data_IF_317549025175
#
_entry.id   IF_317549025175
#
_cell.length_a   1.000
_cell.length_b   1.000
_cell.length_c   1.000
_cell.angle_alpha   90.00
_cell.angle_beta   90.00
_cell.angle_gamma   90.00
#
_symmetry.space_group_name_H-M   'P 1'
#
loop_
_entity.id
_entity.type
_entity.pdbx_description
1 polymer ?
#
# COMPACT_ATOMS: atom_id res chain seq x y z
N UNK A 1 -16.48 -16.98 -7.53
CA UNK A 1 -15.71 -17.90 -7.72
C UNK A 1 -15.98 -19.04 -6.54
N UNK A 2 -16.77 -20.01 -6.69
CA UNK A 2 -17.45 -20.81 -5.69
C UNK A 2 -17.05 -21.98 -5.70
N UNK A 3 -16.14 -22.60 -6.81
CA UNK A 3 -15.80 -24.14 -6.51
C UNK A 3 -13.63 -23.50 -6.94
N UNK A 4 -13.52 -22.34 -6.99
CA UNK A 4 -11.81 -22.04 -7.08
C UNK A 4 -11.42 -22.48 -8.26
N UNK A 5 -11.46 -22.49 -9.29
CA UNK A 5 -10.90 -22.60 -10.60
C UNK A 5 -10.83 -21.67 -11.25
N UNK A 6 -11.23 -20.46 -10.64
CA UNK A 6 -10.51 -19.20 -11.33
C UNK A 6 -11.89 -17.95 -12.06
N UNK A 7 -12.89 -19.06 -12.35
CA UNK A 7 -13.99 -17.90 -12.91
C UNK A 7 -14.74 -17.38 -12.17
N UNK A 8 -15.61 -16.34 -12.37
CA UNK A 8 -16.31 -15.90 -11.42
C UNK A 8 -17.75 -16.57 -11.89
N UNK A 9 -18.53 -17.08 -10.86
CA UNK A 9 -19.93 -17.41 -11.00
C UNK A 9 -20.85 -16.30 -10.55
N UNK A 10 -22.04 -16.31 -11.29
CA UNK A 10 -22.89 -15.20 -10.91
C UNK A 10 -23.71 -15.65 -9.63
N UNK A 11 -24.34 -14.98 -8.63
CA UNK A 11 -25.40 -15.28 -7.63
C UNK A 11 -25.80 -14.16 -7.97
N UNK A 12 -27.69 -14.52 -8.47
CA UNK A 12 -28.97 -13.62 -8.59
C UNK A 12 -29.64 -13.48 -7.49
N UNK A 13 -29.70 -12.25 -6.84
CA UNK A 13 -30.20 -12.18 -5.38
C UNK A 13 -31.99 -12.02 -6.23
N UNK A 14 -32.94 -12.64 -6.14
CA UNK A 14 -34.66 -12.51 -6.48
C UNK A 14 -35.17 -12.03 -5.46
N UNK A 15 -36.37 -10.59 -5.38
CA UNK A 15 -36.98 -10.65 -4.80
C UNK A 15 -38.38 -11.52 -4.99
N UNK A 16 -38.94 -11.98 -3.95
CA UNK A 16 -39.96 -12.97 -3.75
C UNK A 16 -39.99 -14.49 -4.66
N UNK A 17 -38.76 -14.88 -5.21
CA UNK A 17 -38.40 -15.83 -5.85
C UNK A 17 -37.02 -16.47 -5.61
N UNK A 18 -36.67 -18.17 -5.65
CA UNK A 18 -35.65 -18.16 -5.20
C UNK A 18 -34.71 -17.62 -5.46
N UNK A 19 -33.37 -17.59 -5.09
CA UNK A 19 -32.07 -17.15 -5.23
C UNK A 19 -31.76 -17.95 -6.29
N UNK A 20 -30.84 -17.77 -7.45
CA UNK A 20 -29.76 -18.81 -8.13
C UNK A 20 -28.10 -18.48 -8.20
N UNK A 21 -27.87 -19.49 -8.17
CA UNK A 21 -26.22 -19.46 -8.23
C UNK A 21 -26.10 -20.09 -9.48
N UNK A 22 -25.25 -19.31 -10.44
CA UNK A 22 -25.05 -20.15 -12.06
C UNK A 22 -23.66 -20.07 -11.74
N UNK A 23 -23.40 -21.40 -11.94
CA UNK A 23 -21.82 -21.83 -12.15
C UNK A 23 -21.28 -21.60 -13.35
N UNK A 24 -19.98 -20.78 -13.72
CA UNK A 24 -19.52 -20.40 -14.71
C UNK A 24 -18.23 -22.18 -15.12
N UNK A 25 -18.91 -22.46 -16.20
CA UNK A 25 -17.79 -23.94 -16.70
C UNK A 25 -16.86 -23.26 -17.01
N UNK A 26 -16.27 -21.94 -17.41
CA UNK A 26 -15.10 -21.99 -17.61
C UNK A 26 -14.57 -21.80 -18.79
N UNK A 27 -13.32 -21.10 -19.42
CA UNK A 27 -12.53 -21.73 -20.65
C UNK A 27 -10.92 -21.82 -20.48
N UNK A 28 -10.32 -22.09 -21.36
CA UNK A 28 -8.58 -22.04 -20.96
C UNK A 28 -7.98 -20.45 -20.45
N UNK A 29 -8.60 -19.61 -20.54
CA UNK A 29 -7.87 -18.77 -20.47
C UNK A 29 -7.35 -18.39 -19.34
N UNK A 30 -6.13 -17.50 -19.01
CA UNK A 30 -5.41 -17.21 -18.04
C UNK A 30 -6.42 -16.51 -16.97
N UNK A 31 -5.99 -16.46 -15.85
CA UNK A 31 -6.66 -15.52 -14.33
C UNK A 31 -5.80 -15.46 -13.36
N UNK A 32 -5.37 -14.08 -12.45
CA UNK A 32 -4.73 -13.71 -11.81
C UNK A 32 -6.29 -13.35 -10.38
N UNK A 33 -6.03 -14.07 -8.93
CA UNK A 33 -6.03 -13.40 -8.14
C UNK A 33 -5.56 -12.50 -7.47
N UNK A 34 -6.03 -11.52 -6.65
CA UNK A 34 -5.14 -10.84 -5.42
C UNK A 34 -5.85 -10.45 -4.60
N UNK A 35 -5.48 -11.09 -3.55
CA UNK A 35 -6.05 -10.80 -1.88
C UNK A 35 -4.85 -9.52 -1.45
N UNK A 36 -5.47 -8.38 -0.76
CA UNK A 36 -4.55 -7.73 -0.17
C UNK A 36 -4.97 -7.36 0.90
N UNK A 37 -3.89 -7.28 2.03
CA UNK A 37 -3.70 -6.93 3.75
C UNK A 37 -3.35 -5.40 3.91
N UNK A 38 -3.56 -4.69 4.66
CA UNK A 38 -3.40 -3.83 4.97
C UNK A 38 -2.79 -3.66 6.36
N UNK A 39 -1.69 -3.50 6.33
CA UNK A 39 -1.39 -2.96 7.83
C UNK A 39 -0.93 -1.52 7.99
N UNK A 40 -1.18 -0.49 7.28
CA UNK A 40 -0.76 0.62 8.05
C UNK A 40 -1.91 0.90 7.10
N UNK A 41 -2.40 0.65 5.92
CA UNK A 41 -4.05 1.39 5.10
C UNK A 41 -4.94 0.30 5.94
N UNK A 42 -6.17 0.41 5.82
CA UNK A 42 -7.16 -0.38 6.71
C UNK A 42 -6.69 -1.53 5.86
N UNK A 43 -7.48 -2.76 7.63
CA UNK A 43 -6.96 -4.10 6.76
C UNK A 43 -7.35 -4.81 5.68
N UNK A 44 -8.59 -4.57 5.27
CA UNK A 44 -9.38 -4.45 4.11
C UNK A 44 -8.69 -4.27 2.56
N UNK A 45 -7.68 -2.91 2.96
CA UNK A 45 -7.04 -2.55 1.72
C UNK A 45 -8.34 -1.94 0.59
N UNK A 46 -9.48 -1.52 1.25
CA UNK A 46 -10.34 -0.35 0.77
C UNK A 46 -9.79 0.63 0.00
N UNK A 47 -9.68 1.12 -1.15
CA UNK A 47 -9.48 1.88 -1.89
C UNK A 47 -7.92 1.92 -2.54
N UNK A 48 -7.52 0.67 -2.16
CA UNK A 48 -6.28 0.42 -3.01
C UNK A 48 -6.56 0.18 -4.49
N UNK A 49 -5.52 0.16 -5.52
CA UNK A 49 -5.65 0.25 -6.66
C UNK A 49 -4.50 -0.69 -7.13
N UNK A 50 -4.94 -1.94 -7.87
CA UNK A 50 -4.01 -2.74 -8.33
C UNK A 50 -3.69 -2.36 -10.19
N UNK A 51 -3.29 -1.97 -10.22
CA UNK A 51 -2.34 -1.79 -12.01
C UNK A 51 -1.39 -3.14 -12.41
N UNK A 52 -2.25 -4.26 -13.42
CA UNK A 52 -1.77 -5.26 -13.59
C UNK A 52 -1.13 -4.93 -15.25
N UNK A 53 0.51 -5.10 -15.41
CA UNK A 53 1.03 -5.08 -16.66
C UNK A 53 1.65 -6.36 -17.19
N UNK A 54 1.66 -5.82 -18.60
CA UNK A 54 2.11 -7.70 -19.49
C UNK A 54 2.42 -6.68 -20.73
N UNK A 55 1.90 -7.39 -21.95
CA UNK A 55 2.26 -6.88 -23.30
C UNK A 55 1.32 -5.72 -23.46
N UNK A 56 0.17 -5.63 -23.10
CA UNK A 56 -0.56 -4.54 -23.56
C UNK A 56 -1.40 -3.90 -22.55
N UNK A 57 -1.75 -2.67 -22.55
CA UNK A 57 -2.40 -1.54 -22.27
C UNK A 57 -2.79 -2.37 -20.22
N UNK A 58 -2.06 -1.58 -19.31
CA UNK A 58 -2.44 -2.18 -18.34
C UNK A 58 -3.60 -2.50 -17.91
N UNK A 59 -4.04 -3.20 -16.74
CA UNK A 59 -5.59 -4.01 -16.17
C UNK A 59 -5.89 -2.65 -15.05
N UNK A 60 -6.64 -2.12 -14.61
CA UNK A 60 -6.51 -1.33 -13.49
C UNK A 60 -8.18 -1.98 -12.65
N UNK A 61 -8.11 -2.51 -11.36
CA UNK A 61 -8.90 -3.00 -10.56
C UNK A 61 -8.62 -1.90 -9.01
N UNK A 62 -9.90 -1.86 -8.39
CA UNK A 62 -9.85 -1.10 -7.35
C UNK A 62 -10.50 -2.05 -6.25
N UNK A 63 -9.89 -2.14 -4.76
CA UNK A 63 -10.55 -2.44 -3.61
C UNK A 63 -11.76 -1.76 -3.40
N UNK A 64 -12.89 -2.48 -3.38
CA UNK A 64 -14.29 -1.34 -2.80
C UNK A 64 -14.89 -1.73 -1.81
N UNK A 65 -15.37 -1.53 -1.05
CA UNK A 65 -16.02 -1.97 0.12
C UNK A 65 -17.20 -2.24 -0.28
N UNK A 66 -18.34 -1.21 -1.18
CA UNK A 66 -19.34 -1.46 -1.36
C UNK A 66 -19.87 -1.38 -3.04
N UNK A 67 -20.52 -2.39 -3.45
CA UNK A 67 -20.65 -2.27 -5.13
C UNK A 67 -22.55 -1.76 -5.10
N UNK A 68 -22.93 -0.49 -5.32
CA UNK A 68 -24.26 -0.55 -5.03
C UNK A 68 -25.04 -0.64 -3.52
N UNK A 69 -26.11 -2.15 -3.80
CA UNK A 69 -26.67 -2.31 -2.54
C UNK A 69 -26.00 -3.78 -2.17
N UNK A 70 -24.90 -4.36 -3.09
CA UNK A 70 -23.85 -5.22 -2.54
C UNK A 70 -22.74 -4.90 -2.20
N UNK A 71 -22.13 -5.78 -1.37
CA UNK A 71 -20.88 -6.14 -0.94
C UNK A 71 -19.84 -6.90 -1.98
N UNK A 72 -18.92 -5.82 -2.21
CA UNK A 72 -18.03 -6.24 -3.01
C UNK A 72 -16.95 -7.08 -2.64
N UNK A 73 -16.53 -8.43 -3.66
CA UNK A 73 -15.47 -8.65 -3.11
C UNK A 73 -14.16 -8.51 -2.66
N UNK A 74 -13.23 -8.63 -1.59
CA UNK A 74 -12.36 -8.11 -1.63
C UNK A 74 -11.10 -8.32 -2.26
N UNK A 75 -11.34 -9.69 -2.77
CA UNK A 75 -10.42 -10.15 -3.81
C UNK A 75 -9.89 -9.81 -5.14
N UNK A 76 -9.40 -8.61 -5.95
CA UNK A 76 -9.55 -8.47 -7.17
C UNK A 76 -8.86 -9.45 -8.24
N UNK A 77 -9.74 -9.24 -9.17
CA UNK A 77 -10.11 -10.82 -10.12
C UNK A 77 -9.82 -9.99 -11.32
N UNK A 78 -8.56 -10.47 -12.33
CA UNK A 78 -7.98 -10.15 -13.04
C UNK A 78 -8.21 -11.10 -14.11
N UNK A 79 -8.95 -11.33 -15.05
CA UNK A 79 -9.16 -12.04 -16.64
C UNK A 79 -7.92 -11.89 -17.55
N UNK A 80 -7.19 -12.60 -17.82
CA UNK A 80 -6.02 -12.17 -18.59
C UNK A 80 -6.06 -12.88 -20.17
N UNK A 81 -7.19 -13.55 -20.61
CA UNK A 81 -7.32 -14.05 -21.99
C UNK A 81 -6.62 -14.77 -22.48
N UNK A 82 -6.55 -15.33 -23.63
CA UNK A 82 -5.57 -16.60 -23.92
C UNK A 82 -4.11 -15.82 -24.25
N UNK A 83 -3.34 -16.76 -23.89
CA UNK A 83 -1.55 -16.22 -23.78
C UNK A 83 -1.74 -14.87 -23.82
N UNK A 84 -2.08 -14.57 -22.59
CA UNK A 84 -1.68 -13.15 -22.35
C UNK A 84 -0.72 -13.62 -20.58
N UNK A 85 0.48 -13.49 -20.68
CA UNK A 85 1.27 -13.78 -19.10
C UNK A 85 1.36 -12.28 -18.80
N UNK A 86 1.27 -12.15 -17.76
CA UNK A 86 1.02 -10.86 -16.53
C UNK A 86 2.63 -10.88 -16.16
N UNK A 87 3.08 -10.03 -16.31
CA UNK A 87 4.71 -9.29 -15.83
C UNK A 87 4.96 -8.87 -14.61
N UNK A 88 3.98 -8.15 -14.15
CA UNK A 88 4.07 -7.18 -13.10
C UNK A 88 2.70 -6.79 -12.46
N UNK A 89 2.92 -6.91 -10.78
CA UNK A 89 1.21 -6.05 -10.62
C UNK A 89 2.19 -4.75 -9.41
N UNK A 90 1.25 -3.68 -9.98
CA UNK A 90 1.49 -2.48 -9.25
C UNK A 90 0.47 -2.32 -8.03
N UNK A 91 0.31 -2.54 -6.76
CA UNK A 91 -0.53 -2.04 -5.89
C UNK A 91 -0.06 -0.58 -5.02
N UNK A 92 -0.84 0.19 -5.65
CA UNK A 92 -1.17 2.05 -4.82
C UNK A 92 -2.24 1.19 -3.83
N UNK A 93 -0.74 1.55 -2.44
CA UNK A 93 -2.32 1.12 -1.49
C UNK A 93 -3.10 2.68 -0.62
N UNK A 94 -4.10 2.74 -0.02
CA UNK A 94 -4.49 4.26 0.44
C UNK A 94 -3.77 5.20 1.12
N UNK A 95 -3.36 4.45 1.67
CA UNK A 95 -2.03 6.04 2.22
C UNK A 95 -0.87 6.09 0.77
N UNK A 96 -1.19 5.82 -0.44
CA UNK A 96 0.01 6.46 -1.30
C UNK A 96 1.04 5.69 -1.12
N UNK A 97 1.26 4.41 -0.43
CA UNK A 97 2.51 3.46 -0.89
C UNK A 97 2.05 2.47 -1.98
N UNK A 98 3.16 2.48 -2.41
CA UNK A 98 3.48 1.96 -4.01
C UNK A 98 4.23 0.87 -3.78
N UNK A 99 3.25 -0.41 -3.63
CA UNK A 99 4.25 -2.18 -3.98
C UNK A 99 3.83 -2.97 -5.13
N UNK A 100 5.55 -3.04 -5.91
CA UNK A 100 5.81 -3.52 -7.19
C UNK A 100 5.70 -4.92 -6.88
N UNK A 101 5.38 -6.01 -7.92
CA UNK A 101 5.67 -7.27 -7.60
C UNK A 101 5.71 -8.03 -9.25
N UNK A 102 7.12 -8.77 -9.44
CA UNK A 102 7.38 -9.45 -10.51
C UNK A 102 5.96 -10.68 -10.42
N UNK A 103 5.54 -11.26 -11.63
CA UNK A 103 5.11 -12.54 -11.51
C UNK A 103 5.44 -13.47 -12.46
N UNK A 104 5.59 -15.01 -11.87
CA UNK A 104 5.85 -15.84 -12.79
C UNK A 104 4.40 -16.09 -13.50
N UNK A 105 4.53 -16.93 -15.00
CA UNK A 105 4.16 -17.27 -15.97
C UNK A 105 2.44 -18.35 -15.16
N UNK A 106 2.67 -18.63 -14.13
CA UNK A 106 1.80 -19.38 -13.57
C UNK A 106 1.56 -18.81 -12.32
N UNK A 107 1.99 -17.71 -12.03
CA UNK A 107 1.08 -17.48 -10.80
C UNK A 107 -0.75 -16.88 -11.09
N UNK A 108 -1.56 -17.51 -10.28
CA UNK A 108 -3.12 -17.69 -10.18
C UNK A 108 -3.62 -16.63 -8.92
N UNK A 109 -2.73 -17.18 -7.80
CA UNK A 109 -3.50 -16.27 -6.68
C UNK A 109 -2.03 -15.47 -5.80
N UNK A 110 -1.97 -14.41 -5.20
CA UNK A 110 -1.51 -13.72 -4.72
C UNK A 110 -2.15 -13.11 -3.39
N UNK A 111 -1.70 -13.39 -2.41
CA UNK A 111 -1.76 -12.63 -0.71
C UNK A 111 -0.99 -11.99 -0.54
N UNK A 112 -0.50 -10.34 -0.69
CA UNK A 112 0.13 -9.58 -0.31
C UNK A 112 -0.05 -8.59 0.68
N UNK A 113 0.62 -8.65 1.67
CA UNK A 113 0.57 -7.55 2.74
C UNK A 113 1.77 -6.49 2.40
N UNK A 114 0.77 -5.48 2.91
CA UNK A 114 1.48 -3.89 2.78
C UNK A 114 2.71 -3.88 3.52
N UNK A 115 3.89 -3.86 2.82
CA UNK A 115 5.02 -2.82 3.21
C UNK A 115 5.75 -4.34 3.20
N UNK A 116 5.23 -5.82 2.94
CA UNK A 116 6.18 -7.38 2.37
C UNK A 116 7.16 -7.28 1.62
N UNK A 117 8.42 -8.37 1.35
CA UNK A 117 8.63 -8.64 -0.01
C UNK A 117 8.07 -10.07 0.13
N UNK A 118 7.40 -10.19 -1.24
CA UNK A 118 7.41 -11.41 -1.74
C UNK A 118 7.86 -12.40 -1.33
N UNK A 119 8.13 -13.51 -1.21
CA UNK A 119 9.20 -14.82 -0.41
C UNK A 119 9.21 -15.32 -2.34
N UNK A 120 8.28 -15.54 -3.14
CA UNK A 120 8.52 -15.90 -4.39
C UNK A 120 8.14 -14.73 -6.08
N UNK A 121 9.71 -14.70 -5.90
CA UNK A 121 9.91 -14.10 -7.06
C UNK A 121 11.25 -13.93 -7.43
N UNK A 122 11.62 -14.72 -8.52
CA UNK A 122 12.71 -14.47 -9.54
C UNK A 122 13.41 -13.13 -9.23
N UNK A 123 14.87 -13.20 -9.43
CA UNK A 123 16.16 -12.35 -9.19
C UNK A 123 15.85 -11.08 -10.07
N UNK A 124 14.96 -11.10 -11.51
CA UNK A 124 15.12 -10.39 -12.49
C UNK A 124 14.30 -8.79 -12.44
N UNK A 125 14.60 -8.30 -11.24
CA UNK A 125 13.42 -6.67 -10.97
C UNK A 125 14.48 -5.66 -10.47
N UNK A 126 15.27 -5.56 -11.46
CA UNK A 126 16.73 -4.21 -11.59
C UNK A 126 16.07 -3.43 -12.06
N UNK A 127 14.69 -2.98 -12.36
CA UNK A 127 14.07 -1.94 -13.29
C UNK A 127 13.27 -1.44 -12.49
N UNK A 128 12.80 -1.64 -10.99
CA UNK A 128 11.87 -0.77 -10.48
C UNK A 128 12.81 -0.24 -9.15
N UNK A 129 13.60 0.80 -9.79
CA UNK A 129 14.21 1.68 -8.52
C UNK A 129 13.38 1.14 -6.99
N UNK A 130 14.50 0.27 -6.62
CA UNK A 130 14.26 0.25 -4.96
C UNK A 130 14.82 1.24 -4.78
N UNK A 131 14.27 2.84 -4.30
CA UNK A 131 15.05 4.28 -3.74
C UNK A 131 14.38 4.34 -2.15
N UNK A 132 15.02 4.40 -1.29
CA UNK A 132 14.71 4.71 -0.09
C UNK A 132 13.66 5.88 -0.06
N UNK A 133 12.91 6.10 0.48
CA UNK A 133 11.36 6.68 0.71
C UNK A 133 10.70 7.07 1.97
N UNK A 134 10.39 7.96 1.90
CA UNK A 134 9.72 8.42 3.00
C UNK A 134 8.51 9.27 2.93
N UNK A 135 7.25 8.51 3.81
CA UNK A 135 5.80 8.73 3.41
C UNK A 135 5.19 10.20 4.17
N UNK A 136 3.96 10.21 4.00
CA UNK A 136 3.57 11.19 4.62
C UNK A 136 3.29 10.69 6.33
N UNK A 137 3.12 11.87 6.70
CA UNK A 137 2.51 11.41 8.18
C UNK A 137 1.18 11.10 8.56
N UNK A 138 0.36 9.98 9.23
CA UNK A 138 -0.40 9.67 9.52
C UNK A 138 -0.75 9.45 11.30
N UNK A 139 -1.95 10.09 11.57
CA UNK A 139 -2.86 11.19 10.44
C UNK A 139 -2.18 12.37 11.11
N UNK A 140 -2.84 13.47 10.21
CA UNK A 140 -2.71 14.66 9.40
C UNK A 140 -3.50 15.31 9.04
N UNK A 141 -4.19 16.12 9.69
CA UNK A 141 -4.30 16.42 10.95
C UNK A 141 -3.98 15.59 12.23
N UNK A 142 -3.32 15.70 12.99
CA UNK A 142 -2.85 14.94 14.32
C UNK A 142 -3.32 15.83 15.88
N UNK A 143 -3.79 14.95 16.51
CA UNK A 143 -4.21 15.31 18.66
C UNK A 143 -3.15 15.36 19.20
N UNK A 144 -2.81 13.84 19.45
CA UNK A 144 -1.42 13.49 20.45
C UNK A 144 -0.37 13.09 19.50
N UNK A 145 -0.61 11.89 18.62
CA UNK A 145 0.67 11.58 17.85
C UNK A 145 0.31 11.38 16.71
N UNK A 146 1.27 11.69 15.78
CA UNK A 146 1.50 11.09 14.22
C UNK A 146 2.70 10.40 13.82
N UNK A 147 2.54 9.50 13.08
CA UNK A 147 3.49 8.08 12.40
C UNK A 147 4.67 8.84 11.14
N UNK A 148 5.58 9.17 10.95
CA UNK A 148 6.34 9.02 9.89
C UNK A 148 6.62 7.42 9.55
N UNK A 149 6.39 6.85 7.78
CA UNK A 149 6.54 5.93 7.87
C UNK A 149 7.63 6.06 6.52
N UNK A 150 9.01 5.12 6.66
CA UNK A 150 9.85 4.94 5.18
C UNK A 150 9.94 3.86 5.40
N UNK A 151 10.94 3.46 4.58
CA UNK A 151 11.62 2.30 3.75
C UNK A 151 13.27 2.55 3.57
N UNK A 152 13.73 2.03 4.16
CA UNK A 152 15.34 1.96 3.63
C UNK A 152 15.93 0.55 2.62
N UNK A 153 16.49 0.60 1.57
CA UNK A 153 17.07 -0.13 0.12
C UNK A 153 17.94 -0.69 1.08
N UNK A 154 18.62 -0.22 1.75
CA UNK A 154 20.30 -0.81 2.40
C UNK A 154 20.13 -0.22 4.25
N UNK A 155 20.83 -0.90 4.88
CA UNK A 155 21.69 -0.51 5.85
C UNK A 155 22.15 1.12 5.87
N UNK A 156 21.68 2.10 6.97
CA UNK A 156 22.31 3.66 6.50
C UNK A 156 21.74 4.26 7.61
N UNK A 157 22.37 5.53 7.56
CA UNK A 157 21.87 6.51 8.39
C UNK A 157 20.82 7.45 8.11
N UNK A 158 19.76 7.59 9.29
CA UNK A 158 18.54 8.13 8.65
C UNK A 158 18.54 9.32 9.91
N UNK A 159 17.83 10.43 9.61
CA UNK A 159 17.84 11.57 10.31
C UNK A 159 16.30 11.95 10.56
N UNK A 160 15.63 12.76 11.34
CA UNK A 160 14.66 13.06 11.15
C UNK A 160 14.24 14.58 12.37
N UNK A 161 13.91 15.23 11.97
CA UNK A 161 13.71 16.95 12.62
C UNK A 161 12.58 17.13 12.28
N UNK A 162 11.70 17.41 13.53
CA UNK A 162 10.47 18.60 13.54
C UNK A 162 11.12 20.13 13.57
N UNK A 163 10.31 20.97 12.94
CA UNK A 163 10.41 22.18 12.86
C UNK A 163 8.97 22.85 12.81
N UNK A 164 9.71 23.84 13.16
CA UNK A 164 8.00 24.96 13.92
C UNK A 164 7.70 26.37 12.57
N UNK A 165 6.99 26.94 11.92
CA UNK A 165 7.07 27.92 11.19
C UNK A 165 7.92 28.78 10.75
N UNK A 166 8.44 29.10 12.23
CA UNK A 166 10.21 30.10 12.11
C UNK A 166 11.08 29.56 11.70
N UNK A 167 11.31 27.85 11.28
CA UNK A 167 12.21 26.93 10.74
C UNK A 167 13.16 26.49 11.75
N UNK A 168 12.50 26.61 13.36
CA UNK A 168 13.52 26.75 14.98
C UNK A 168 13.09 25.11 14.49
N UNK A 169 14.07 24.24 14.95
CA UNK A 169 14.03 22.77 15.56
C UNK A 169 12.88 22.65 16.84
N UNK A 170 11.77 21.98 16.70
CA UNK A 170 11.36 21.65 17.96
C UNK A 170 11.62 20.14 18.33
N UNK A 171 11.99 19.04 17.49
CA UNK A 171 12.24 17.99 18.29
C UNK A 171 13.23 17.48 17.30
N UNK A 172 14.14 16.32 17.73
CA UNK A 172 14.77 15.80 17.21
C UNK A 172 14.01 13.74 17.60
N UNK A 173 13.83 13.26 15.99
CA UNK A 173 12.90 12.13 16.45
C UNK A 173 13.85 10.93 16.27
N UNK A 174 14.89 11.04 15.28
CA UNK A 174 16.00 9.90 15.17
C UNK A 174 17.34 10.99 14.86
N UNK A 175 18.14 10.04 15.18
CA UNK A 175 19.25 10.16 14.66
C UNK A 175 20.46 8.87 14.86
N UNK A 176 20.27 7.86 13.44
CA UNK A 176 21.19 6.52 13.95
C UNK A 176 21.02 5.72 12.68
N UNK A 177 21.38 5.02 12.93
CA UNK A 177 22.00 4.02 11.87
C UNK A 177 20.86 2.40 11.63
N UNK A 178 20.02 2.71 10.80
CA UNK A 178 18.85 1.25 10.42
C UNK A 178 19.15 0.59 9.50
N UNK A 179 18.93 -0.70 10.06
CA UNK A 179 18.94 -2.02 8.85
C UNK A 179 17.51 -1.45 7.52
N UNK A 180 18.02 -2.33 6.31
CA UNK A 180 17.37 -2.41 5.33
C UNK A 180 15.55 -2.82 6.08
N UNK A 181 15.08 -2.23 5.09
CA UNK A 181 13.08 -2.46 5.41
C UNK A 181 12.50 -1.35 5.57
N UNK A 182 11.15 -1.69 6.21
CA UNK A 182 10.38 -0.40 6.39
C UNK A 182 10.26 -0.26 7.64
N UNK A 183 10.46 0.82 8.55
CA UNK A 183 10.31 2.06 9.30
C UNK A 183 9.09 2.86 9.57
N UNK A 184 9.19 3.19 10.95
CA UNK A 184 8.28 4.29 11.64
C UNK A 184 8.86 4.72 12.43
N UNK A 185 9.06 6.46 12.81
CA UNK A 185 9.20 7.18 13.72
C UNK A 185 7.96 7.70 14.05
N UNK A 186 7.71 8.09 15.46
CA UNK A 186 6.70 9.03 16.03
C UNK A 186 6.94 10.06 16.55
N UNK A 187 5.96 10.99 16.60
CA UNK A 187 6.03 12.59 17.01
C UNK A 187 4.59 12.53 17.91
N UNK A 188 4.85 12.73 19.16
CA UNK A 188 3.98 12.84 20.43
C UNK A 188 3.34 14.20 20.75
N UNK A 189 3.68 15.02 19.78
CA UNK A 189 3.78 16.64 19.73
C UNK A 189 4.25 17.36 20.76
N UNK A 190 5.89 16.58 21.14
CA UNK A 190 6.41 17.48 22.76
C UNK A 190 7.85 17.84 21.87
N UNK A 191 8.41 18.97 22.36
CA UNK A 191 9.57 19.63 21.83
C UNK A 191 10.73 18.53 22.51
N UNK A 192 11.82 18.67 21.94
CA UNK A 192 13.17 18.22 22.87
C UNK A 192 13.32 18.34 24.30
N UNK A 193 12.74 19.99 24.86
CA UNK A 193 12.82 20.25 26.11
C UNK A 193 11.79 19.33 27.28
N UNK A 194 10.58 18.36 26.74
CA UNK A 194 9.79 17.89 26.88
C UNK A 194 8.58 18.55 27.48
N UNK A 195 8.49 19.98 26.68
CA UNK A 195 7.17 20.63 26.79
C UNK A 195 6.28 20.59 25.57
N UNK A 196 5.07 20.98 25.50
CA UNK A 196 4.02 20.62 24.93
C UNK A 196 4.13 21.52 23.78
N UNK A 197 4.09 21.15 22.41
CA UNK A 197 4.20 21.84 21.45
C UNK A 197 2.74 22.15 21.07
N UNK A 198 2.52 23.67 20.68
CA UNK A 198 1.24 24.84 20.12
C UNK A 198 0.20 24.26 18.79
N UNK A 199 -1.20 23.95 18.97
CA UNK A 199 -1.54 23.91 17.52
C UNK A 199 -0.87 24.74 16.39
N UNK A 200 -1.03 24.21 15.23
CA UNK A 200 -0.08 24.23 14.28
C UNK A 200 0.46 23.89 13.27
N UNK A 201 1.19 24.59 12.49
CA UNK A 201 1.87 23.97 11.06
C UNK A 201 3.36 23.52 11.81
N UNK A 202 3.57 22.07 11.44
CA UNK A 202 5.15 22.00 11.76
C UNK A 202 5.49 21.62 10.60
N UNK A 203 6.98 21.29 10.22
CA UNK A 203 7.59 20.76 8.62
C UNK A 203 8.30 19.74 9.54
N UNK A 204 8.53 18.36 8.68
CA UNK A 204 9.91 17.84 9.09
C UNK A 204 10.71 17.85 8.13
N UNK A 205 12.30 17.31 8.41
CA UNK A 205 13.01 16.81 7.24
C UNK A 205 13.69 15.85 7.84
N UNK A 206 13.55 14.91 6.91
CA UNK A 206 13.96 13.86 6.99
C UNK A 206 15.20 13.61 5.80
N UNK A 207 16.05 12.80 6.54
CA UNK A 207 17.20 12.18 5.85
C UNK A 207 17.66 11.07 5.50
N UNK A 208 18.57 10.53 4.74
CA UNK A 208 18.08 9.14 4.61
C UNK A 208 18.75 8.68 3.31
N UNK A 209 19.84 7.39 3.23
CA UNK A 209 20.43 7.36 2.01
C UNK A 209 21.40 8.62 0.87
N UNK A 210 21.70 9.82 2.06
CA UNK A 210 22.17 10.78 1.52
C UNK A 210 21.08 11.85 0.69
N UNK A 211 19.42 11.47 0.88
CA UNK A 211 18.35 11.96 0.07
C UNK A 211 17.56 12.92 1.06
N UNK A 212 17.15 14.00 0.82
CA UNK A 212 16.63 14.83 1.74
C UNK A 212 14.88 14.99 1.61
N UNK A 213 13.89 14.36 2.53
CA UNK A 213 12.39 14.72 2.02
C UNK A 213 12.29 15.61 3.26
N UNK A 214 10.98 15.87 2.51
CA UNK A 214 10.19 17.84 3.71
C UNK A 214 9.12 17.10 3.26
N UNK A 215 8.21 17.29 4.41
CA UNK A 215 6.84 17.15 4.58
C UNK A 215 6.41 18.51 5.83
N UNK A 216 5.01 18.62 5.81
CA UNK A 216 4.19 19.29 6.71
C UNK A 216 3.10 18.53 7.42
N UNK A 217 3.14 19.05 8.39
CA UNK A 217 1.96 18.14 9.58
C UNK A 217 1.46 19.33 10.52
N UNK A 218 0.10 18.89 10.62
CA UNK A 218 -1.21 19.69 11.66
C UNK A 218 -1.26 19.36 12.56
N UNK A 219 -0.87 20.02 13.75
CA UNK A 219 -0.98 19.49 15.19
C UNK A 219 -2.49 20.12 15.31
N UNK A 220 -3.70 19.58 15.85
CA UNK A 220 -4.62 20.14 16.49
C UNK A 220 -4.71 19.56 17.96
N UNK A 221 -4.83 21.09 18.89
CA UNK A 221 -5.32 20.49 19.97
C UNK A 221 -6.36 21.26 20.66
#
# INVERSE_FOLDING_TARGET
DMDGDGDLDPYVVNEGFPNRLYRNEGNSNGWLQVNLHGTLSNIDAIGARLMLYGEKKPITREISGVAGLAQSSRTAHFGLGSGRPADSLMVVWPGGFRQGIALGSDTRRIDLVEGSIPTSVSEDFSTFTRESRVFNNFPNPFNANTRLRFFLEEEGPVRCSVYNALGQRVRNLIDETLLAGSHYIQWDGFTDAGLTASSGIYFYRFEVSGMIYKGSMSLVR
#
